data_IF_163271981110
#
_entry.id   IF_163271981110
#
_cell.length_a   1.000
_cell.length_b   1.000
_cell.length_c   1.000
_cell.angle_alpha   90.00
_cell.angle_beta   90.00
_cell.angle_gamma   90.00
#
_symmetry.space_group_name_H-M   'P 1'
#
loop_
_entity.id
_entity.type
_entity.pdbx_description
1 polymer ?
#
# COMPACT_ATOMS: atom_id res chain seq x y z
N UNK A 1 12.68 1.01 20.73
CA UNK A 1 12.72 0.59 19.55
C UNK A 1 11.07 1.00 18.59
N UNK A 2 11.60 0.72 17.19
CA UNK A 2 10.53 1.78 16.54
C UNK A 2 10.34 0.91 15.33
N UNK A 3 8.77 0.58 14.79
CA UNK A 3 8.81 -0.03 13.38
C UNK A 3 8.39 1.41 12.28
N UNK A 4 8.69 0.86 11.28
CA UNK A 4 8.47 1.47 9.87
C UNK A 4 8.19 0.57 8.76
N UNK A 5 6.51 0.60 7.90
CA UNK A 5 6.10 -0.16 7.31
C UNK A 5 5.92 0.90 5.97
N UNK A 6 6.57 0.43 5.32
CA UNK A 6 5.94 0.98 3.35
C UNK A 6 5.69 -0.22 2.41
N UNK A 7 3.70 0.40 2.41
CA UNK A 7 3.43 -0.37 1.38
C UNK A 7 3.51 0.16 -0.29
N UNK A 8 4.93 -0.63 -0.67
CA UNK A 8 5.37 -0.24 -1.89
C UNK A 8 4.16 -1.16 -2.81
N UNK A 9 4.18 -0.83 -4.41
CA UNK A 9 3.66 -1.17 -5.10
C UNK A 9 3.95 -2.86 -5.57
N UNK A 10 5.63 -3.40 -5.55
CA UNK A 10 5.99 -4.63 -5.60
C UNK A 10 5.90 -5.20 -4.72
N UNK A 11 6.02 -4.90 -2.93
CA UNK A 11 6.15 -5.70 -1.96
C UNK A 11 5.98 -4.57 -0.51
N UNK A 12 6.21 -4.81 0.70
CA UNK A 12 5.72 -4.53 1.77
C UNK A 12 6.87 -4.88 2.43
N UNK A 13 7.29 -3.37 2.84
CA UNK A 13 8.42 -3.97 3.70
C UNK A 13 8.43 -2.78 4.81
N UNK A 14 9.33 -4.06 5.99
CA UNK A 14 9.02 -3.87 7.58
C UNK A 14 10.35 -3.55 8.08
N UNK A 15 10.77 -2.64 8.71
CA UNK A 15 12.02 -2.43 9.56
C UNK A 15 11.94 -2.16 10.95
N UNK A 16 13.02 -2.45 11.72
CA UNK A 16 12.86 -2.50 13.37
C UNK A 16 14.26 -1.37 13.00
N UNK A 17 13.54 -0.12 14.11
CA UNK A 17 14.73 1.03 14.37
C UNK A 17 14.96 0.44 15.85
N UNK A 18 16.44 1.08 15.91
CA UNK A 18 16.70 1.42 17.55
C UNK A 18 16.76 2.91 18.19
N UNK A 19 16.70 3.22 19.20
CA UNK A 19 16.84 4.72 20.08
C UNK A 19 17.46 5.37 18.78
N UNK A 20 18.85 5.22 18.36
CA UNK A 20 19.32 5.65 17.88
C UNK A 20 19.15 6.22 16.04
N UNK A 21 18.08 5.30 15.73
CA UNK A 21 17.52 5.14 14.08
C UNK A 21 18.32 4.11 13.51
N UNK A 22 18.80 3.48 13.93
CA UNK A 22 19.92 2.70 13.34
C UNK A 22 18.37 1.16 13.05
N UNK A 23 18.57 0.80 11.42
CA UNK A 23 17.84 -0.56 11.26
C UNK A 23 19.00 -1.82 11.73
N UNK A 24 17.84 -2.35 12.97
CA UNK A 24 18.13 -3.57 13.35
C UNK A 24 17.76 -4.83 12.98
N UNK A 25 16.67 -4.87 12.31
CA UNK A 25 15.79 -5.91 11.04
C UNK A 25 15.61 -5.18 9.84
N UNK A 26 15.63 -6.28 9.34
CA UNK A 26 14.00 -5.87 7.99
C UNK A 26 13.58 -6.84 7.39
N UNK A 27 12.03 -6.97 6.99
CA UNK A 27 11.75 -8.16 6.24
C UNK A 27 11.14 -7.49 5.21
N UNK A 28 10.69 -7.74 3.57
CA UNK A 28 9.74 -7.65 2.79
C UNK A 28 9.47 -8.58 2.08
N UNK A 29 8.07 -8.99 2.19
CA UNK A 29 7.17 -9.27 1.52
C UNK A 29 6.62 -9.37 -0.33
N UNK A 30 6.28 -9.73 -0.85
CA UNK A 30 6.46 -9.41 -2.70
C UNK A 30 4.97 -9.15 -2.40
N UNK A 31 4.32 -8.22 -3.65
CA UNK A 31 2.99 -7.64 -3.98
C UNK A 31 2.43 -8.19 -5.51
N UNK A 32 1.30 -9.13 -5.72
CA UNK A 32 1.40 -9.28 -7.05
C UNK A 32 0.37 -7.49 -7.64
N UNK A 33 0.75 -6.89 -8.92
CA UNK A 33 -0.10 -6.27 -9.71
C UNK A 33 -0.73 -7.14 -10.58
N UNK A 34 -2.23 -7.29 -10.38
CA UNK A 34 -3.17 -7.26 -11.71
C UNK A 34 -3.11 -6.95 -12.96
N UNK A 35 -3.36 -6.70 -14.19
CA UNK A 35 -3.15 -6.24 -14.95
C UNK A 35 -3.88 -6.84 -16.15
N UNK A 36 -5.79 -6.89 -15.75
CA UNK A 36 -6.89 -7.96 -16.54
C UNK A 36 -7.35 -7.48 -17.81
N UNK A 37 -6.14 -5.99 -18.16
CA UNK A 37 -6.48 -5.51 -19.43
C UNK A 37 -5.77 -4.11 -20.01
N UNK A 38 -5.71 -3.95 -21.04
CA UNK A 38 -4.58 -2.79 -21.18
C UNK A 38 -4.40 -1.68 -20.72
N UNK A 39 -4.05 -1.04 -20.28
CA UNK A 39 -3.61 0.13 -19.10
C UNK A 39 -4.49 -0.07 -17.62
N UNK A 40 -4.47 -1.30 -17.34
CA UNK A 40 -5.10 -0.89 -16.13
C UNK A 40 -4.12 -2.02 -15.27
N UNK A 41 -3.76 -1.37 -14.06
CA UNK A 41 -3.68 -1.63 -12.77
C UNK A 41 -3.49 -1.50 -11.46
N UNK A 42 -4.10 -2.92 -11.02
CA UNK A 42 -4.85 -3.21 -10.14
C UNK A 42 -4.32 -3.99 -8.95
N UNK A 43 -4.58 -4.06 -7.85
CA UNK A 43 -4.24 -4.71 -6.18
C UNK A 43 -5.49 -5.59 -5.64
N UNK A 44 -5.64 -6.45 -5.24
CA UNK A 44 -6.10 -7.09 -4.03
C UNK A 44 -5.85 -6.71 -2.63
N UNK A 45 -6.75 -5.69 -2.02
CA UNK A 45 -6.40 -5.20 -0.37
C UNK A 45 -5.86 -6.29 0.33
N UNK A 46 -6.79 -7.35 0.14
CA UNK A 46 -5.94 -8.13 1.23
C UNK A 46 -4.83 -9.07 0.93
N UNK A 47 -4.56 -8.86 -0.22
CA UNK A 47 -2.63 -9.02 -0.48
C UNK A 47 -2.01 -8.53 0.53
N UNK A 48 -2.46 -6.82 0.64
CA UNK A 48 -1.71 -6.05 1.32
C UNK A 48 -1.24 -6.30 2.76
N UNK A 49 -2.85 -6.63 3.30
CA UNK A 49 -3.07 -7.31 4.84
C UNK A 49 -1.94 -8.28 4.99
N UNK A 50 -1.96 -8.78 4.28
CA UNK A 50 -1.43 -10.30 4.33
C UNK A 50 0.10 -10.47 4.42
N UNK A 51 0.44 -9.80 3.19
CA UNK A 51 1.94 -9.31 2.99
C UNK A 51 2.72 -8.54 4.06
N UNK A 52 2.15 -7.81 4.97
CA UNK A 52 2.16 -6.79 5.92
C UNK A 52 2.19 -7.66 7.33
N UNK A 53 1.37 -8.82 7.45
CA UNK A 53 1.46 -10.06 8.53
C UNK A 53 2.16 -10.91 8.04
N UNK A 54 2.80 -11.43 8.00
CA UNK A 54 3.84 -11.97 7.49
C UNK A 54 5.20 -11.68 7.49
N UNK A 55 5.65 -10.26 6.97
CA UNK A 55 6.31 -9.79 7.55
C UNK A 55 6.42 -9.07 8.98
N UNK A 56 5.70 -8.69 9.02
CA UNK A 56 6.10 -8.55 10.97
C UNK A 56 5.84 -9.45 11.45
N UNK A 57 5.53 -11.04 11.41
CA UNK A 57 6.01 -12.15 11.74
C UNK A 57 7.26 -12.57 11.90
N UNK A 58 8.03 -12.38 10.00
CA UNK A 58 9.09 -12.50 10.25
C UNK A 58 9.83 -12.09 10.84
N UNK A 59 9.71 -10.24 10.65
CA UNK A 59 10.76 -9.51 12.08
C UNK A 59 10.38 -9.84 13.29
N UNK A 60 9.59 -10.44 13.56
CA UNK A 60 9.40 -10.68 15.21
C UNK A 60 10.20 -12.04 15.34
N UNK A 61 10.25 -13.15 14.85
CA UNK A 61 11.31 -13.94 14.32
C UNK A 61 12.73 -13.54 14.40
N UNK A 62 13.20 -12.71 13.76
CA UNK A 62 14.34 -11.62 14.17
C UNK A 62 15.04 -11.30 15.17
N UNK A 63 14.01 -10.45 15.48
CA UNK A 63 14.06 -9.71 16.64
C UNK A 63 12.83 -9.52 17.90
N UNK A 64 12.98 -9.43 18.79
CA UNK A 64 11.87 -9.30 19.98
C UNK A 64 11.61 -7.72 19.57
N UNK A 65 9.99 -7.71 19.11
CA UNK A 65 9.40 -6.52 19.25
C UNK A 65 8.50 -5.74 20.20
N UNK A 66 8.93 -6.34 21.56
CA UNK A 66 8.23 -6.41 22.70
C UNK A 66 8.71 -4.83 23.09
N UNK A 67 10.10 -3.96 23.16
CA UNK A 67 10.49 -2.41 23.03
C UNK A 67 10.07 -1.81 22.04
N UNK A 68 9.08 -1.90 21.06
CA UNK A 68 8.55 -1.52 20.65
C UNK A 68 7.67 0.15 20.98
N UNK A 69 8.11 0.95 20.67
CA UNK A 69 7.27 2.40 21.43
C UNK A 69 6.20 3.08 20.46
N UNK A 70 6.81 2.72 19.56
CA UNK A 70 5.95 3.29 17.80
C UNK A 70 5.78 2.82 16.58
N UNK A 71 4.81 3.24 15.31
CA UNK A 71 4.83 2.97 14.24
C UNK A 71 4.88 3.52 13.63
N UNK A 72 5.23 3.43 12.30
CA UNK A 72 5.04 4.73 11.20
C UNK A 72 4.52 3.74 10.06
N UNK A 73 3.81 4.30 9.19
CA UNK A 73 3.34 3.77 8.19
C UNK A 73 3.67 4.48 6.89
N UNK A 74 4.35 4.27 5.69
CA UNK A 74 4.12 4.67 4.56
C UNK A 74 3.30 3.98 3.50
N UNK A 75 2.75 3.97 2.28
CA UNK A 75 2.60 3.51 1.00
C UNK A 75 2.47 4.23 -0.25
N UNK A 76 2.44 3.66 -1.28
CA UNK A 76 1.60 3.74 -2.50
C UNK A 76 0.89 4.87 -2.22
N UNK A 77 1.12 5.96 -2.93
CA UNK A 77 0.17 7.37 -3.34
C UNK A 77 -0.94 6.95 -4.74
N UNK A 78 -2.01 7.75 -4.38
CA UNK A 78 -3.19 7.96 -5.53
C UNK A 78 -3.87 6.72 -5.85
N UNK A 79 -3.69 5.57 -5.10
CA UNK A 79 -5.07 4.50 -5.25
C UNK A 79 -5.74 4.77 -4.66
N UNK A 80 -7.13 3.93 -5.24
CA UNK A 80 -8.37 3.99 -5.17
C UNK A 80 -9.01 2.73 -4.77
N UNK A 81 -9.00 2.84 -2.96
CA UNK A 81 -9.64 1.54 -2.47
C UNK A 81 -11.28 1.72 -2.17
N UNK A 82 -12.53 0.90 -3.08
CA UNK A 82 -13.50 1.59 -3.24
C UNK A 82 -14.59 0.51 -1.76
N UNK A 83 -14.90 0.94 -0.55
CA UNK A 83 -15.49 0.06 0.61
C UNK A 83 -16.84 0.71 0.45
N UNK A 84 -17.54 -0.53 1.04
CA UNK A 84 -19.62 0.10 1.35
C UNK A 84 -18.95 0.32 2.74
N UNK A 85 -20.51 0.63 2.97
CA UNK A 85 -20.62 1.25 4.43
C UNK A 85 -20.49 -0.12 5.45
N UNK A 86 -20.05 -0.72 5.38
CA UNK A 86 -19.58 -2.17 6.37
C UNK A 86 -18.49 -2.72 6.49
N UNK A 87 -17.39 -1.68 5.14
CA UNK A 87 -15.39 -1.46 5.33
C UNK A 87 -15.10 -2.95 4.47
N UNK A 88 -16.21 -3.10 3.57
CA UNK A 88 -15.66 -4.46 2.75
C UNK A 88 -15.51 -4.11 1.48
N UNK A 89 -14.35 -4.45 0.60
CA UNK A 89 -13.71 -3.96 -0.78
C UNK A 89 -14.69 -4.54 -1.57
N UNK A 90 -14.77 -3.63 -2.40
CA UNK A 90 -15.89 -3.54 -3.75
C UNK A 90 -15.48 -4.12 -4.43
N UNK A 91 -14.02 -3.93 -4.80
CA UNK A 91 -13.46 -4.51 -5.79
C UNK A 91 -11.76 -4.46 -5.94
N UNK A 92 -11.01 -4.62 -6.78
CA UNK A 92 -9.40 -4.55 -6.57
C UNK A 92 -9.47 -3.01 -6.51
N UNK A 93 -8.54 -2.74 -5.53
CA UNK A 93 -7.81 -1.31 -5.34
C UNK A 93 -7.09 -1.02 -7.11
N UNK A 94 -7.78 0.20 -7.58
CA UNK A 94 -7.11 1.05 -8.37
C UNK A 94 -5.73 1.54 -8.30
N UNK A 95 -4.77 0.94 -8.27
CA UNK A 95 -2.94 1.56 -8.67
C UNK A 95 -3.34 3.04 -9.12
N UNK A 96 -2.37 3.78 -8.30
CA UNK A 96 -1.91 5.16 -9.00
C UNK A 96 -1.00 5.26 -10.78
N UNK A 97 -0.86 4.21 -10.73
CA UNK A 97 0.04 3.49 -12.64
C UNK A 97 -1.14 3.55 -13.26
N UNK A 98 -2.83 3.42 -12.94
CA UNK A 98 -3.48 2.97 -13.96
C UNK A 98 -3.16 4.44 -15.05
N UNK A 99 -3.75 3.95 -16.64
CA UNK A 99 -4.13 4.71 -17.79
C UNK A 99 -5.70 4.53 -17.57
N UNK A 100 -6.28 3.66 -17.37
CA UNK A 100 -7.66 3.29 -17.96
C UNK A 100 -8.89 4.60 -17.48
N UNK A 101 -8.88 5.60 -16.52
CA UNK A 101 -9.34 6.79 -16.45
C UNK A 101 -8.73 7.51 -17.12
N UNK A 102 -8.54 7.57 -18.13
CA UNK A 102 -8.07 8.99 -18.74
C UNK A 102 -9.21 9.60 -19.95
N UNK A 103 -9.69 8.77 -19.85
CA UNK A 103 -11.48 9.37 -20.77
C UNK A 103 -11.82 10.17 -20.08
N UNK A 104 -12.40 9.27 -19.07
CA UNK A 104 -13.30 9.95 -17.93
C UNK A 104 -12.73 11.33 -17.13
N UNK A 105 -11.20 11.28 -17.14
CA UNK A 105 -10.33 12.24 -16.32
C UNK A 105 -10.63 13.38 -17.95
N UNK A 106 -10.22 13.44 -18.74
CA UNK A 106 -10.84 14.06 -20.16
C UNK A 106 -12.18 14.95 -19.98
N UNK A 107 -13.12 14.39 -19.76
CA UNK A 107 -14.68 14.57 -19.71
C UNK A 107 -14.73 15.30 -18.46
N UNK A 108 -13.88 15.41 -17.44
CA UNK A 108 -13.93 15.90 -16.23
C UNK A 108 -13.67 17.48 -16.83
N UNK A 109 -12.62 17.39 -17.15
CA UNK A 109 -11.46 18.30 -17.46
C UNK A 109 -12.09 19.30 -18.58
N UNK A 110 -13.35 18.59 -19.18
CA UNK A 110 -14.17 19.66 -20.06
C UNK A 110 -14.99 20.17 -19.30
N UNK A 111 -15.97 19.83 -18.44
CA UNK A 111 -17.11 19.98 -17.99
C UNK A 111 -16.80 21.40 -16.79
N UNK A 112 -15.33 21.10 -16.23
CA UNK A 112 -15.13 22.13 -15.55
C UNK A 112 -14.05 23.41 -16.09
N UNK A 113 -13.70 23.31 -16.73
CA UNK A 113 -12.88 23.87 -17.81
C UNK A 113 -14.07 25.50 -17.73
N UNK A 114 -15.03 25.03 -18.17
CA UNK A 114 -16.06 26.00 -18.81
C UNK A 114 -16.44 26.94 -17.70
N UNK A 115 -15.78 26.87 -16.65
CA UNK A 115 -16.38 27.77 -14.99
C UNK A 115 -15.12 28.64 -14.35
N UNK A 116 -14.25 29.20 -15.51
CA UNK A 116 -13.64 30.16 -15.07
C UNK A 116 -13.38 31.31 -16.37
#
# INVERSE_FOLDING_TARGET
>A
MYIGIDLGTSGVKVILLNEQGEVVASQTEKLTVSRPHPLWSEQDPEQWWQATDRAMKALGDQHSLQDVKALGIAGQMHGATLLDAQQRVLRPAICGTTGAVRKSALCWKREFRNHE
#
